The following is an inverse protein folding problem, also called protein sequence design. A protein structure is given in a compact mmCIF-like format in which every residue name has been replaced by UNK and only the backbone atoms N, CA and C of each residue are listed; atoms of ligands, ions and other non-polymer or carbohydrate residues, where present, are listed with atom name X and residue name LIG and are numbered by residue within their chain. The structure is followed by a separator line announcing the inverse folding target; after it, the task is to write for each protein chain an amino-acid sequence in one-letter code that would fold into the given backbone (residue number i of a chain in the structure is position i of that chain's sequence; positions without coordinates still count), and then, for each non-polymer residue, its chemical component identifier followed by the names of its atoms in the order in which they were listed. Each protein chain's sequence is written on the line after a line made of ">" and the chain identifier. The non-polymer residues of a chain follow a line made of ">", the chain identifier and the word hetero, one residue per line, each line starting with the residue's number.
data_IF_049591606489
#
_entry.id   IF_049591606489
#
_cell.length_a   1.000
_cell.length_b   1.000
_cell.length_c   1.000
_cell.angle_alpha   90.00
_cell.angle_beta   90.00
_cell.angle_gamma   90.00
#
_symmetry.space_group_name_H-M   'P 1'
#
loop_
_entity.id
_entity.type
_entity.pdbx_description
1 polymer ?
#
# COMPACT_ATOMS: atom_id res chain seq x y z
N UNK A 1 20.32 -8.50 -1.05
CA UNK A 1 18.60 -9.33 -0.70
C UNK A 1 18.35 -8.46 0.23
N UNK A 2 16.87 -7.80 -0.04
CA UNK A 2 16.19 -7.47 1.44
C UNK A 2 15.89 -8.74 1.77
N UNK A 3 15.81 -8.43 3.24
CA UNK A 3 15.13 -9.72 3.97
C UNK A 3 13.98 -9.49 3.94
N UNK A 4 13.05 -10.63 3.16
CA UNK A 4 11.48 -10.44 3.36
C UNK A 4 10.74 -10.05 4.68
N UNK A 5 11.58 -10.72 5.71
CA UNK A 5 10.92 -10.57 6.57
C UNK A 5 11.68 -10.00 7.49
N UNK A 6 11.42 -8.80 8.38
CA UNK A 6 12.04 -7.96 9.16
C UNK A 6 11.42 -7.65 10.37
N UNK A 7 11.86 -8.30 11.47
CA UNK A 7 11.09 -8.36 12.65
C UNK A 7 11.38 -6.65 13.33
N UNK A 8 11.52 -5.45 12.80
CA UNK A 8 11.60 -4.08 13.14
C UNK A 8 10.70 -3.37 12.14
N UNK A 9 9.96 -4.09 11.01
CA UNK A 9 8.97 -3.84 10.29
C UNK A 9 7.94 -2.58 10.73
N UNK A 10 7.44 -2.44 11.63
CA UNK A 10 6.70 -1.49 12.43
C UNK A 10 7.72 -0.33 12.70
N UNK A 11 8.69 -0.40 13.39
CA UNK A 11 9.67 0.45 13.39
C UNK A 11 10.10 1.33 11.80
N UNK A 12 10.29 0.91 11.50
CA UNK A 12 10.37 0.97 9.90
C UNK A 12 9.16 1.73 8.91
N UNK A 13 8.47 1.19 9.55
CA UNK A 13 6.97 1.72 8.74
C UNK A 13 6.17 2.97 9.25
N UNK A 14 6.50 2.90 10.83
CA UNK A 14 6.53 4.45 11.63
C UNK A 14 7.63 5.59 10.88
N UNK A 15 9.10 5.28 10.70
CA UNK A 15 10.59 5.71 10.48
C UNK A 15 9.47 6.60 8.90
N UNK A 16 8.86 5.98 7.94
CA UNK A 16 8.57 6.11 6.72
C UNK A 16 7.11 6.92 6.43
N UNK A 17 6.36 6.84 7.71
CA UNK A 17 5.34 7.50 7.73
C UNK A 17 5.79 9.23 7.92
N UNK A 18 6.80 9.62 8.32
CA UNK A 18 7.29 10.82 8.93
C UNK A 18 6.44 10.98 10.08
N UNK A 19 6.22 10.25 10.75
CA UNK A 19 5.56 10.64 12.07
C UNK A 19 5.76 10.20 13.24
N UNK A 20 7.81 10.62 13.66
CA UNK A 20 8.54 10.44 14.35
C UNK A 20 8.25 10.96 15.51
N UNK A 21 7.00 10.50 16.20
CA UNK A 21 6.66 10.88 18.16
C UNK A 21 7.29 10.33 18.90
N UNK A 22 8.21 10.51 19.44
CA UNK A 22 9.45 9.50 20.29
C UNK A 22 8.58 9.12 21.31
N UNK A 23 7.19 9.27 21.39
CA UNK A 23 6.20 8.32 22.35
C UNK A 23 4.86 8.01 21.73
N UNK A 24 4.85 7.34 20.83
CA UNK A 24 3.56 6.71 20.25
C UNK A 24 3.75 5.17 21.03
N UNK A 25 2.38 4.69 21.74
CA UNK A 25 2.48 3.59 22.61
C UNK A 25 2.78 2.68 21.36
N UNK A 26 3.34 1.59 21.26
CA UNK A 26 3.79 0.58 20.84
C UNK A 26 2.90 -0.55 20.06
N UNK A 27 1.28 -0.26 20.78
CA UNK A 27 0.34 -0.81 20.42
C UNK A 27 -1.14 -0.34 20.17
N UNK A 28 -0.71 1.63 19.70
CA UNK A 28 -1.60 1.67 18.70
C UNK A 28 -0.58 1.85 17.55
N UNK A 29 0.62 1.77 17.23
CA UNK A 29 1.46 1.69 16.05
C UNK A 29 0.80 0.13 15.40
N UNK A 30 1.23 -1.19 16.16
CA UNK A 30 0.58 -1.83 15.58
C UNK A 30 -0.76 -2.39 15.16
N UNK A 31 -2.00 -1.78 16.16
CA UNK A 31 -3.14 -2.00 15.34
C UNK A 31 -3.27 -0.67 14.15
N UNK A 32 -2.80 0.20 13.89
CA UNK A 32 -2.52 1.46 13.32
C UNK A 32 -2.07 0.37 11.90
N UNK A 33 -1.25 -0.14 11.94
CA UNK A 33 -0.60 -0.46 10.81
C UNK A 33 -1.41 -2.20 10.42
N UNK A 34 -1.59 -2.69 10.95
CA UNK A 34 -2.49 -4.02 11.33
C UNK A 34 -4.20 -3.58 10.17
N UNK A 35 -4.63 -2.59 10.66
CA UNK A 35 -5.81 -1.66 10.01
C UNK A 35 -5.54 -1.58 9.00
N UNK A 36 -4.46 -1.22 8.40
CA UNK A 36 -3.92 -0.20 7.32
C UNK A 36 -3.77 -1.44 6.42
N UNK A 37 -2.47 -2.52 6.80
CA UNK A 37 -2.41 -3.75 6.47
C UNK A 37 -4.01 -4.96 5.53
N UNK A 38 -4.58 -4.63 6.72
CA UNK A 38 -6.26 -5.73 5.92
C UNK A 38 -7.27 -4.69 5.80
N UNK A 39 -7.25 -2.98 5.16
CA UNK A 39 -7.62 -2.80 4.60
C UNK A 39 -7.21 -2.52 2.87
N UNK A 40 -6.16 -2.38 2.97
CA UNK A 40 -5.10 -2.95 1.53
C UNK A 40 -5.28 -3.99 1.14
N UNK A 41 -5.22 -5.12 2.31
CA UNK A 41 -5.43 -6.64 1.80
C UNK A 41 -7.01 -6.93 1.16
N UNK A 42 -7.67 -6.41 1.55
CA UNK A 42 -9.38 -6.52 1.48
C UNK A 42 -9.68 -5.73 0.03
N UNK A 43 -9.03 -4.63 -0.18
CA UNK A 43 -9.17 -4.29 -1.63
C UNK A 43 -8.24 -5.05 -2.54
N UNK A 44 -7.67 -5.44 -2.49
CA UNK A 44 -6.52 -6.16 -2.99
C UNK A 44 -7.72 -7.60 -3.84
N UNK A 45 -8.13 -7.94 -2.37
CA UNK A 45 -8.85 -9.63 -2.52
C UNK A 45 -10.04 -9.29 -3.63
N UNK A 46 -10.84 -8.28 -3.66
CA UNK A 46 -11.61 -7.82 -4.39
C UNK A 46 -11.53 -7.43 -5.59
N UNK A 47 -10.06 -6.39 -5.78
CA UNK A 47 -9.42 -6.51 -7.11
C UNK A 47 -9.27 -7.70 -8.11
N UNK A 48 -8.66 -8.49 -7.19
CA UNK A 48 -8.02 -9.70 -7.63
C UNK A 48 -9.63 -10.79 -8.16
N UNK A 49 -10.54 -10.85 -7.76
CA UNK A 49 -11.86 -11.45 -7.81
C UNK A 49 -12.37 -10.47 -9.19
N UNK A 50 -12.27 -9.12 -8.87
CA UNK A 50 -13.22 -8.26 -10.22
C UNK A 50 -11.98 -8.83 -11.33
N UNK A 51 -10.75 -8.54 -11.15
CA UNK A 51 -9.38 -8.97 -12.57
C UNK A 51 -9.50 -10.18 -13.01
N UNK A 52 -10.12 -11.42 -12.52
CA UNK A 52 -10.35 -12.64 -12.61
C UNK A 52 -12.20 -12.33 -13.74
N UNK A 53 -13.13 -11.78 -13.20
CA UNK A 53 -14.24 -11.81 -13.91
C UNK A 53 -14.22 -10.97 -15.11
N UNK A 54 -12.83 -9.54 -15.35
CA UNK A 54 -12.80 -8.59 -16.37
C UNK A 54 -12.17 -9.35 -17.34
N UNK A 55 -11.36 -10.58 -16.85
CA UNK A 55 -10.45 -11.54 -17.91
C UNK A 55 -11.58 -12.44 -18.85
N UNK A 56 -13.11 -12.97 -18.15
CA UNK A 56 -13.49 -13.62 -18.98
C UNK A 56 -14.79 -12.41 -19.70
N UNK A 57 -14.97 -11.14 -18.76
CA UNK A 57 -16.02 -10.82 -19.55
C UNK A 57 -15.74 -9.12 -19.77
N UNK A 58 -14.82 -9.01 -20.80
CA UNK A 58 -13.56 -7.33 -20.64
C UNK A 58 -14.78 -6.13 -20.17
N UNK A 59 -15.79 -6.49 -21.00
CA UNK A 59 -16.55 -5.14 -21.05
C UNK A 59 -16.99 -4.94 -19.44
N UNK A 60 -17.10 -5.49 -18.12
CA UNK A 60 -17.67 -5.20 -17.61
C UNK A 60 -17.53 -4.59 -16.11
N UNK A 61 -15.61 -3.85 -16.41
CA UNK A 61 -15.45 -2.60 -15.64
C UNK A 61 -14.14 -1.86 -16.41
N UNK A 62 -14.24 -1.79 -17.59
CA UNK A 62 -13.14 -0.94 -18.05
C UNK A 62 -12.28 -0.61 -17.48
N UNK A 63 -11.72 0.43 -17.86
CA UNK A 63 -10.61 0.87 -17.05
C UNK A 63 -10.53 1.39 -15.40
N UNK A 64 -11.92 0.74 -14.73
CA UNK A 64 -11.97 1.37 -13.43
C UNK A 64 -11.29 0.57 -12.38
N UNK A 65 -10.70 -0.97 -12.77
CA UNK A 65 -9.84 -1.60 -11.92
C UNK A 65 -8.41 -0.51 -11.66
N UNK A 66 -8.22 -0.22 -12.66
CA UNK A 66 -6.77 0.64 -12.89
C UNK A 66 -7.16 1.84 -11.85
N UNK A 67 -8.15 2.87 -11.70
CA UNK A 67 -8.53 3.53 -10.81
C UNK A 67 -8.42 3.10 -9.44
N UNK A 68 -8.95 2.25 -9.13
CA UNK A 68 -8.77 0.96 -7.64
C UNK A 68 -7.42 1.51 -7.52
N UNK A 69 -6.80 0.42 -8.34
CA UNK A 69 -4.74 0.66 -8.06
C UNK A 69 -4.58 1.92 -7.99
N UNK A 70 -4.76 2.69 -8.94
CA UNK A 70 -4.00 4.19 -8.67
C UNK A 70 -4.88 4.80 -7.17
N UNK A 71 -6.50 4.70 -6.71
CA UNK A 71 -6.54 5.05 -5.70
C UNK A 71 -5.64 4.43 -4.36
N UNK A 72 -5.40 3.09 -4.69
CA UNK A 72 -4.81 2.61 -3.64
C UNK A 72 -3.38 2.93 -3.37
N UNK A 73 -2.57 2.93 -4.78
CA UNK A 73 -1.38 3.52 -4.57
C UNK A 73 -1.28 4.98 -4.02
N UNK A 74 -2.12 5.63 -4.22
CA UNK A 74 -1.97 7.05 -3.72
C UNK A 74 -2.14 7.23 -1.79
N UNK A 75 -3.31 5.92 -1.57
CA UNK A 75 -3.55 5.95 -0.39
C UNK A 75 -2.05 5.13 0.30
N UNK A 76 -1.31 4.56 -0.03
CA UNK A 76 -0.05 3.69 0.75
C UNK A 76 1.39 5.09 0.43
N UNK A 77 1.09 5.83 -0.97
CA UNK A 77 1.67 7.15 -0.48
C UNK A 77 1.87 7.78 0.37
N UNK A 78 0.93 8.13 0.71
CA UNK A 78 0.09 8.90 1.98
C UNK A 78 0.53 8.17 3.23
N UNK A 79 0.69 7.40 3.24
CA UNK A 79 0.66 5.92 4.49
C UNK A 79 2.07 6.40 5.27
N UNK A 80 2.75 5.92 3.54
CA UNK A 80 4.42 6.32 4.01
C UNK A 80 5.22 7.10 2.69
N UNK A 81 4.75 8.10 2.81
CA UNK A 81 5.56 9.11 1.88
C UNK A 81 7.00 9.21 1.74
N UNK A 82 8.20 8.88 2.92
CA UNK A 82 9.32 8.80 3.10
C UNK A 82 9.74 7.25 1.92
N UNK A 83 8.95 7.08 1.52
CA UNK A 83 9.84 5.08 1.40
C UNK A 83 10.31 5.60 0.28
N UNK A 84 11.42 4.67 0.19
CA UNK A 84 12.38 4.99 -1.16
C UNK A 84 11.50 4.17 -2.64
N UNK A 85 11.05 3.46 -2.21
CA UNK A 85 10.16 3.16 -4.17
C UNK A 85 8.99 4.23 -4.29
N UNK A 86 9.00 5.16 -3.55
CA UNK A 86 8.26 6.08 -4.54
C UNK A 86 9.04 6.95 -5.40
N UNK A 87 10.30 6.90 -4.66
CA UNK A 87 11.37 7.74 -5.88
C UNK A 87 11.63 7.16 -7.40
N UNK A 88 11.77 5.32 -7.08
CA UNK A 88 11.83 4.99 -8.11
C UNK A 88 10.12 4.56 -9.24
N UNK A 89 9.49 4.92 -8.55
CA UNK A 89 8.00 4.95 -9.01
C UNK A 89 8.07 6.25 -9.94
N UNK A 90 8.51 7.26 -9.25
CA UNK A 90 8.68 8.77 -10.30
C UNK A 90 9.36 8.73 -11.37
N UNK A 91 10.49 8.00 -10.99
CA UNK A 91 11.54 7.81 -11.74
C UNK A 91 11.13 7.47 -13.02
N UNK A 92 10.68 6.36 -12.54
CA UNK A 92 9.41 5.33 -14.02
C UNK A 92 8.64 6.00 -14.87
N UNK A 93 7.94 6.97 -14.17
CA UNK A 93 6.75 7.65 -14.49
C UNK A 93 6.94 9.07 -15.57
N UNK A 94 8.51 9.20 -15.49
CA UNK A 94 8.80 10.58 -15.78
C UNK A 94 9.58 9.77 -17.69
N UNK A 95 9.75 8.76 -17.75
CA UNK A 95 10.43 8.07 -19.02
C UNK A 95 8.77 7.91 -20.08
#
# INVERSE_FOLDING_TARGET
>A
MQKWFNWNHLKSAEYYSGNISQRKNAIVVYFKHMYVGFREAGKQLILAIASIIHAIFPPLFDFKLLDIVINQTIGLYKYLPNHPSWKKLKDELKD
#
